data_IF_545590570537
#
_entry.id   IF_545590570537
#
_cell.length_a   1.000
_cell.length_b   1.000
_cell.length_c   1.000
_cell.angle_alpha   90.00
_cell.angle_beta   90.00
_cell.angle_gamma   90.00
#
_symmetry.space_group_name_H-M   'P 1'
#
loop_
_entity.id
_entity.type
_entity.pdbx_description
1 polymer ?
#
# COMPACT_ATOMS: atom_id res chain seq x y z
N UNK A 1 7.44 13.52 -10.57
CA UNK A 1 7.64 12.28 -9.99
C UNK A 1 7.71 13.24 -8.09
N UNK A 2 8.19 14.09 -7.83
CA UNK A 2 8.50 14.44 -6.56
C UNK A 2 7.62 15.19 -6.14
N UNK A 3 7.19 16.54 -6.84
CA UNK A 3 6.03 17.41 -6.24
C UNK A 3 4.81 16.26 -6.54
N UNK A 4 4.46 15.55 -7.03
CA UNK A 4 3.02 14.94 -7.56
C UNK A 4 3.11 13.86 -5.91
N UNK A 5 3.83 13.51 -5.48
CA UNK A 5 3.73 12.20 -4.29
C UNK A 5 3.91 13.20 -3.23
N UNK A 6 4.34 14.22 -2.87
CA UNK A 6 4.36 14.94 -1.73
C UNK A 6 3.27 15.70 -1.81
N UNK A 7 2.11 16.09 -2.74
CA UNK A 7 0.88 16.48 -3.25
C UNK A 7 -0.31 15.52 -2.58
N UNK A 8 -0.20 13.80 -3.03
CA UNK A 8 -1.05 12.71 -3.02
C UNK A 8 -0.73 12.90 -1.51
N UNK A 9 0.62 12.71 -1.04
CA UNK A 9 0.68 12.02 0.54
C UNK A 9 0.24 13.22 1.60
N UNK A 10 0.02 14.65 1.23
CA UNK A 10 -0.39 15.75 2.03
C UNK A 10 -2.08 15.61 1.73
N UNK A 11 -2.67 15.10 0.61
CA UNK A 11 -3.95 15.01 0.62
C UNK A 11 -4.63 13.45 1.08
N UNK A 12 -3.85 12.37 0.54
CA UNK A 12 -4.10 11.31 1.81
C UNK A 12 -3.95 11.90 3.40
N UNK A 13 -3.17 12.49 4.08
CA UNK A 13 -2.88 12.78 5.67
C UNK A 13 -4.35 13.61 5.48
N UNK A 14 -4.54 14.81 5.34
CA UNK A 14 -5.78 15.25 5.44
C UNK A 14 -7.02 14.63 5.62
N UNK A 15 -7.34 13.71 4.67
CA UNK A 15 -8.58 13.21 4.27
C UNK A 15 -8.29 12.08 5.67
N UNK A 16 -7.41 11.06 5.82
CA UNK A 16 -7.06 10.53 6.66
C UNK A 16 -7.80 10.99 8.31
N UNK A 17 -7.24 12.85 8.45
CA UNK A 17 -7.17 13.52 9.80
C UNK A 17 -9.32 13.77 9.67
N UNK A 18 -9.70 14.19 8.32
CA UNK A 18 -10.72 13.81 8.45
C UNK A 18 -11.55 12.82 9.02
N UNK A 19 -11.57 11.48 8.21
CA UNK A 19 -12.16 10.55 9.16
C UNK A 19 -12.11 10.11 10.33
N UNK A 20 -10.76 10.20 10.85
CA UNK A 20 -10.89 9.96 11.96
C UNK A 20 -11.43 11.13 12.80
N UNK A 21 -11.30 11.90 12.39
CA UNK A 21 -11.85 13.14 13.70
C UNK A 21 -13.58 13.36 13.33
N UNK A 22 -13.80 12.14 12.35
CA UNK A 22 -15.33 12.56 11.47
C UNK A 22 -16.29 13.82 11.53
N UNK A 23 -15.15 14.65 10.70
CA UNK A 23 -15.57 15.86 9.98
C UNK A 23 -15.26 15.74 8.48
N UNK A 24 -15.93 16.72 8.25
CA UNK A 24 -16.17 17.10 6.34
C UNK A 24 -15.26 18.61 5.90
N UNK A 25 -15.09 19.07 6.78
CA UNK A 25 -13.95 20.51 6.38
C UNK A 25 -12.84 20.43 6.88
N UNK A 26 -12.15 20.74 5.80
CA UNK A 26 -10.15 21.04 6.41
C UNK A 26 -10.45 22.08 7.17
N UNK A 27 -11.13 23.46 7.38
CA UNK A 27 -11.05 24.46 8.44
C UNK A 27 -11.63 24.11 9.91
N UNK A 28 -11.95 22.61 9.54
CA UNK A 28 -12.53 21.61 10.98
C UNK A 28 -11.36 21.03 11.94
N UNK A 29 -10.32 20.93 11.60
CA UNK A 29 -9.45 20.03 11.54
C UNK A 29 -8.94 20.65 12.94
N UNK A 30 -8.19 22.27 13.10
CA UNK A 30 -7.96 22.58 14.03
C UNK A 30 -8.70 23.02 15.59
N UNK A 31 -9.94 23.45 14.93
CA UNK A 31 -11.19 22.99 16.23
C UNK A 31 -11.72 21.74 16.67
N UNK A 32 -11.31 21.33 15.88
CA UNK A 32 -11.37 19.41 16.14
C UNK A 32 -10.74 19.37 17.07
N UNK A 33 -8.95 19.27 16.33
CA UNK A 33 -8.02 18.69 17.58
C UNK A 33 -8.29 19.41 18.79
N UNK A 34 -8.76 20.59 18.82
CA UNK A 34 -8.34 21.59 20.10
C UNK A 34 -9.54 20.71 21.36
N UNK A 35 -10.24 20.70 20.27
CA UNK A 35 -11.52 20.39 21.36
C UNK A 35 -10.99 18.87 21.92
N UNK A 36 -10.42 17.70 21.08
CA UNK A 36 -10.46 16.75 21.67
C UNK A 36 -8.94 16.75 22.61
N UNK A 37 -8.15 17.53 22.37
CA UNK A 37 -7.03 18.49 23.22
C UNK A 37 -7.43 18.50 24.59
N UNK A 38 -8.85 19.03 25.27
CA UNK A 38 -9.02 19.48 26.25
C UNK A 38 -10.44 18.21 26.65
N UNK A 39 -10.77 17.49 26.26
CA UNK A 39 -11.70 16.09 26.71
C UNK A 39 -10.95 14.83 27.35
N UNK A 40 -9.24 15.28 27.69
CA UNK A 40 -8.52 14.24 28.38
C UNK A 40 -8.70 12.23 28.18
N UNK A 41 -7.90 12.37 26.89
CA UNK A 41 -8.15 10.55 27.05
C UNK A 41 -8.92 9.59 26.68
N UNK A 42 -10.02 10.16 26.63
CA UNK A 42 -11.66 9.43 26.60
C UNK A 42 -11.89 9.10 25.22
N UNK A 43 -10.88 8.86 24.22
CA UNK A 43 -10.60 8.54 22.81
C UNK A 43 -10.89 6.70 22.94
N UNK A 44 -12.18 6.25 22.78
CA UNK A 44 -11.94 4.87 22.76
C UNK A 44 -11.21 4.04 21.51
N UNK A 45 -9.84 3.91 21.33
CA UNK A 45 -8.74 4.01 20.60
C UNK A 45 -9.04 2.42 19.63
N UNK A 46 -10.11 1.32 19.81
CA UNK A 46 -10.09 0.14 19.60
C UNK A 46 -10.69 0.07 17.88
N UNK A 47 -11.81 0.95 17.68
CA UNK A 47 -12.08 1.17 16.84
C UNK A 47 -10.82 1.22 15.63
N UNK A 48 -9.56 2.31 15.48
CA UNK A 48 -8.19 2.12 14.83
C UNK A 48 -7.80 0.89 15.06
N UNK A 49 -7.48 0.83 13.28
CA UNK A 49 -6.35 -0.76 13.40
C UNK A 49 -5.10 -0.87 14.44
N UNK A 50 -5.14 -1.54 15.18
CA UNK A 50 -3.79 -1.84 16.30
C UNK A 50 -2.46 -1.97 15.78
N UNK A 51 -2.12 -1.44 14.69
CA UNK A 51 -1.08 -1.59 13.76
C UNK A 51 -0.20 -0.33 13.94
N UNK A 52 -1.33 0.50 13.54
CA UNK A 52 -0.58 2.22 13.78
C UNK A 52 -0.07 2.70 14.98
N UNK A 53 0.04 2.01 16.40
CA UNK A 53 0.29 2.47 17.71
C UNK A 53 1.83 1.74 17.85
N UNK A 54 2.73 1.32 16.63
CA UNK A 54 3.97 0.34 16.99
C UNK A 54 4.68 1.29 16.36
N UNK A 55 4.88 1.97 15.94
CA UNK A 55 5.74 2.59 15.13
C UNK A 55 6.64 4.58 16.06
N UNK A 56 7.43 4.61 16.18
CA UNK A 56 8.29 5.93 16.48
C UNK A 56 7.90 6.44 14.89
N UNK A 57 8.18 8.22 15.12
CA UNK A 57 7.85 9.07 13.93
C UNK A 57 8.69 8.98 13.26
N UNK A 58 8.86 8.89 12.07
CA UNK A 58 9.22 8.56 10.94
C UNK A 58 10.07 10.16 10.78
N UNK A 59 11.21 9.99 10.09
CA UNK A 59 12.32 11.13 9.97
C UNK A 59 11.56 11.93 8.90
N UNK A 60 11.92 13.35 9.08
CA UNK A 60 11.33 13.99 7.34
C UNK A 60 9.97 14.55 7.54
N UNK A 61 9.82 14.95 8.98
CA UNK A 61 8.24 15.94 9.24
C UNK A 61 8.91 17.31 9.05
N UNK A 62 8.38 18.29 8.06
CA UNK A 62 8.70 19.89 7.61
C UNK A 62 8.03 20.64 9.00
N UNK A 63 6.85 19.41 10.20
CA UNK A 63 6.61 20.95 11.13
C UNK A 63 6.61 19.42 12.53
N UNK A 64 7.84 19.05 12.48
CA UNK A 64 7.83 17.85 13.88
C UNK A 64 7.09 18.12 14.81
N UNK A 65 7.06 19.04 15.57
CA UNK A 65 6.30 19.25 16.57
C UNK A 65 4.99 19.22 16.24
N UNK A 66 4.14 19.67 15.24
CA UNK A 66 2.75 19.72 14.78
C UNK A 66 2.21 18.29 14.40
N UNK A 67 3.00 17.61 14.05
CA UNK A 67 2.44 16.63 13.30
C UNK A 67 2.76 15.27 14.82
N UNK A 68 3.72 15.73 15.92
CA UNK A 68 4.11 14.87 17.32
C UNK A 68 3.28 14.95 18.13
N UNK A 69 2.06 16.56 17.95
CA UNK A 69 1.27 16.54 17.91
C UNK A 69 -0.20 15.96 18.15
N UNK A 70 -0.55 16.20 17.09
CA UNK A 70 -1.97 15.20 15.87
C UNK A 70 -1.42 13.70 16.12
N UNK A 71 -0.32 13.16 16.16
CA UNK A 71 -0.20 11.99 16.46
C UNK A 71 -0.38 11.56 17.85
N UNK A 72 0.26 12.26 19.27
CA UNK A 72 -0.83 12.17 20.61
C UNK A 72 -1.62 12.29 20.02
N UNK A 73 -2.68 13.21 19.68
CA UNK A 73 -4.19 13.00 19.57
C UNK A 73 -5.00 12.13 18.74
N UNK A 74 -4.10 11.35 18.18
CA UNK A 74 -4.23 10.63 16.72
C UNK A 74 -3.28 9.24 16.68
N UNK A 75 -3.24 8.08 17.39
CA UNK A 75 -2.10 7.77 17.50
C UNK A 75 -1.89 7.13 15.68
N UNK A 76 -0.53 7.15 15.20
CA UNK A 76 0.19 6.50 13.83
C UNK A 76 -0.30 7.51 12.78
N UNK A 77 -0.91 8.45 13.16
CA UNK A 77 -1.01 9.90 11.69
C UNK A 77 0.43 9.58 11.53
N UNK A 78 1.34 9.97 12.62
CA UNK A 78 2.78 10.27 11.85
C UNK A 78 3.26 9.18 10.82
N UNK A 79 3.13 8.27 11.09
CA UNK A 79 2.91 7.25 10.19
C UNK A 79 2.88 6.92 8.30
N UNK A 80 1.63 7.79 8.30
CA UNK A 80 1.30 7.85 6.69
C UNK A 80 2.12 9.46 6.38
N UNK A 81 2.55 10.10 7.05
CA UNK A 81 3.65 11.42 6.48
C UNK A 81 4.54 10.54 6.29
N UNK A 82 5.59 9.77 6.81
CA UNK A 82 6.67 9.25 6.81
C UNK A 82 6.87 7.92 5.99
N UNK A 83 5.71 7.26 5.48
CA UNK A 83 5.70 6.15 4.96
C UNK A 83 6.78 5.61 4.13
N UNK A 84 7.33 4.35 3.87
CA UNK A 84 8.12 4.22 2.95
C UNK A 84 8.26 4.39 1.52
N UNK A 85 6.37 3.97 1.34
CA UNK A 85 5.96 4.19 0.05
C UNK A 85 6.51 4.76 -0.64
N UNK A 86 6.47 6.84 -0.08
CA UNK A 86 6.85 8.05 -0.08
C UNK A 86 8.02 8.05 -1.18
N UNK A 87 8.86 7.43 -0.02
CA UNK A 87 10.44 7.61 -0.65
C UNK A 87 10.53 6.65 -1.73
N UNK A 88 9.62 5.36 -2.02
CA UNK A 88 10.24 4.16 -2.94
C UNK A 88 9.25 4.91 -4.38
N UNK A 89 8.30 6.14 -4.01
CA UNK A 89 7.68 6.36 -5.36
C UNK A 89 8.47 7.78 -5.86
N UNK A 90 9.48 7.93 -5.01
CA UNK A 90 10.42 9.12 -5.75
C UNK A 90 11.75 8.61 -5.83
N UNK A 91 11.86 7.37 -5.96
CA UNK A 91 13.21 6.76 -6.13
C UNK A 91 13.28 6.24 -7.53
N UNK A 92 14.02 6.25 -8.75
CA UNK A 92 14.24 6.23 -10.10
C UNK A 92 15.36 5.12 -10.28
N UNK A 93 15.16 4.03 -10.17
CA UNK A 93 16.06 2.65 -10.24
C UNK A 93 16.51 2.71 -9.13
N UNK A 94 15.53 1.68 -7.97
CA UNK A 94 16.08 1.67 -6.15
C UNK A 94 16.55 0.51 -6.70
N UNK A 95 18.28 0.67 -6.33
CA UNK A 95 18.51 -0.90 -5.99
C UNK A 95 18.51 -1.89 -5.13
N UNK A 96 18.88 -2.86 -5.31
CA UNK A 96 18.75 -3.99 -3.93
C UNK A 96 18.43 -3.67 -2.52
N UNK A 97 19.47 -2.86 -2.53
CA UNK A 97 19.89 -2.80 -0.73
C UNK A 97 19.38 -1.62 -0.57
N UNK A 98 18.54 -0.44 -1.24
CA UNK A 98 17.82 0.59 -0.96
C UNK A 98 16.35 -0.40 -1.04
N UNK A 99 15.88 -1.28 -1.82
CA UNK A 99 14.57 -1.97 -1.51
C UNK A 99 14.51 -2.92 -0.40
N UNK A 100 15.58 -3.22 0.24
CA UNK A 100 15.89 -3.92 1.77
C UNK A 100 16.04 -3.20 3.00
N UNK A 101 16.26 -2.01 2.99
CA UNK A 101 16.13 -0.68 4.14
C UNK A 101 14.47 -0.18 3.87
N UNK A 102 13.93 0.15 2.82
CA UNK A 102 12.77 0.19 2.69
C UNK A 102 11.53 -0.87 3.76
N UNK A 103 12.28 -1.52 2.60
CA UNK A 103 11.17 -3.17 3.59
C UNK A 103 11.35 -3.16 4.67
N UNK A 104 12.54 -3.21 5.52
CA UNK A 104 12.71 -3.49 7.27
C UNK A 104 11.35 -2.47 7.54
N UNK A 105 11.40 -1.58 7.38
CA UNK A 105 10.63 -0.16 7.62
C UNK A 105 8.97 -0.59 7.06
N UNK A 106 8.48 -1.39 6.53
CA UNK A 106 7.34 -1.55 6.67
C UNK A 106 6.85 -2.54 8.26
N UNK A 107 5.67 -3.20 8.04
CA UNK A 107 5.10 -4.14 8.76
C UNK A 107 5.71 -5.37 8.74
N UNK A 108 6.04 -5.27 10.07
CA UNK A 108 6.87 -6.66 10.54
C UNK A 108 6.57 -7.99 9.78
N UNK A 109 4.88 -8.20 10.23
CA UNK A 109 4.20 -8.99 9.74
C UNK A 109 3.82 -8.85 8.20
N UNK A 110 4.91 -8.42 7.31
CA UNK A 110 4.78 -8.45 5.78
C UNK A 110 6.51 -8.52 5.72
N UNK A 111 7.45 -8.42 6.29
CA UNK A 111 9.10 -8.13 6.57
C UNK A 111 8.95 -9.76 6.65
N UNK A 112 8.44 -10.61 7.45
CA UNK A 112 8.72 -12.43 6.87
C UNK A 112 8.14 -12.41 5.75
N UNK A 113 7.65 -12.19 5.31
CA UNK A 113 7.34 -12.38 3.50
C UNK A 113 8.31 -12.00 2.46
N UNK A 114 8.75 -11.08 2.71
CA UNK A 114 9.74 -10.24 1.69
C UNK A 114 10.99 -10.33 1.88
N UNK A 115 11.44 -10.84 3.14
CA UNK A 115 12.76 -10.79 3.52
C UNK A 115 13.18 -12.10 4.39
N UNK A 116 14.49 -12.25 4.21
CA UNK A 116 15.21 -13.23 5.17
C UNK A 116 16.33 -12.70 5.72
N UNK A 117 16.51 -13.82 7.19
CA UNK A 117 17.66 -13.06 7.98
C UNK A 117 18.45 -14.34 7.80
N UNK A 118 20.11 -14.14 7.62
CA UNK A 118 21.16 -15.26 7.68
C UNK A 118 21.31 -15.11 8.65
N UNK A 119 21.43 -16.10 9.75
CA UNK A 119 22.04 -16.03 10.74
C UNK A 119 23.84 -16.14 11.01
N UNK A 120 24.13 -16.87 9.89
CA UNK A 120 25.46 -17.45 9.86
C UNK A 120 26.44 -16.14 9.12
N UNK A 121 25.17 -15.46 8.44
CA UNK A 121 26.46 -14.12 7.95
C UNK A 121 25.83 -12.95 8.07
N UNK A 122 24.88 -13.08 8.99
CA UNK A 122 24.03 -11.66 10.01
C UNK A 122 23.47 -10.94 8.37
N UNK A 123 22.86 -11.49 7.77
CA UNK A 123 22.41 -10.89 6.61
C UNK A 123 21.59 -11.08 6.27
N UNK A 124 20.70 -9.75 5.75
CA UNK A 124 19.10 -9.68 5.20
C UNK A 124 19.43 -9.68 3.82
N UNK A 125 18.52 -10.26 3.08
CA UNK A 125 18.19 -10.96 1.67
C UNK A 125 16.67 -10.81 1.55
N UNK A 126 16.57 -10.73 0.22
CA UNK A 126 15.29 -10.69 -0.39
C UNK A 126 14.61 -12.44 -0.44
N UNK A 127 13.56 -12.74 0.12
CA UNK A 127 13.05 -14.32 -0.03
C UNK A 127 12.59 -14.44 -2.04
N UNK A 128 12.93 -15.25 -2.67
CA UNK A 128 12.86 -15.90 -3.72
C UNK A 128 11.21 -16.62 -3.70
N UNK A 129 10.06 -15.63 -4.00
CA UNK A 129 8.80 -16.27 -3.93
C UNK A 129 8.60 -17.34 -4.93
N UNK A 130 9.30 -17.07 -5.97
CA UNK A 130 9.47 -18.26 -7.04
C UNK A 130 9.14 -19.58 -6.54
N UNK A 131 9.94 -19.81 -5.81
CA UNK A 131 9.79 -21.24 -5.07
C UNK A 131 8.15 -21.34 -4.54
N UNK A 132 7.95 -20.58 -3.85
CA UNK A 132 6.58 -20.80 -2.66
C UNK A 132 5.08 -20.74 -3.87
N UNK A 133 4.84 -21.57 -4.66
CA UNK A 133 4.06 -21.07 -5.47
C UNK A 133 2.61 -21.03 -4.87
N UNK A 134 2.67 -21.87 -3.18
CA UNK A 134 1.15 -21.54 -2.48
C UNK A 134 1.05 -20.22 -1.74
N UNK A 135 1.96 -19.03 -2.11
CA UNK A 135 1.87 -17.74 -1.46
C UNK A 135 1.08 -16.72 -2.59
N UNK A 136 0.89 -17.27 -3.59
CA UNK A 136 -0.11 -16.78 -4.64
C UNK A 136 -1.97 -17.58 -4.52
N UNK A 137 -1.90 -18.78 -4.10
CA UNK A 137 -3.18 -19.41 -3.66
C UNK A 137 -4.09 -18.65 -3.47
N UNK A 138 -5.05 -19.01 -3.66
CA UNK A 138 -6.36 -18.07 -2.82
C UNK A 138 -6.42 -18.69 -1.64
N UNK A 139 -6.69 -17.88 -0.79
CA UNK A 139 -6.56 -18.55 1.02
C UNK A 139 -5.42 -17.91 1.57
N UNK A 140 -4.25 -18.13 1.01
CA UNK A 140 -2.53 -18.16 1.52
C UNK A 140 -2.68 -17.17 2.54
N UNK A 141 -1.73 -17.41 3.20
CA UNK A 141 -1.28 -16.62 4.83
C UNK A 141 -0.48 -15.32 4.10
N UNK A 142 0.22 -15.40 2.84
CA UNK A 142 0.59 -14.38 1.88
C UNK A 142 -0.47 -12.97 1.58
N UNK A 143 -1.69 -13.65 1.01
CA UNK A 143 -2.55 -13.10 0.28
C UNK A 143 -3.42 -12.16 2.00
N UNK A 144 -4.04 -13.40 2.43
CA UNK A 144 -4.73 -12.44 4.10
C UNK A 144 -3.66 -12.08 4.50
N UNK A 145 -2.40 -11.41 4.48
CA UNK A 145 -1.48 -10.27 5.01
C UNK A 145 -1.90 -8.86 4.33
N UNK A 146 -1.69 -9.34 3.00
CA UNK A 146 -1.48 -7.93 1.91
C UNK A 146 -3.09 -7.78 1.88
N UNK A 147 -4.37 -8.21 2.34
CA UNK A 147 -5.41 -7.67 2.02
C UNK A 147 -6.11 -6.45 3.15
N UNK A 148 -4.75 -6.03 4.04
CA UNK A 148 -5.33 -4.99 4.75
C UNK A 148 -5.47 -3.46 4.17
N UNK A 149 -5.49 -3.64 2.56
CA UNK A 149 -5.61 -2.61 1.78
C UNK A 149 -4.89 -1.06 2.43
N UNK A 150 -3.78 -1.20 3.11
CA UNK A 150 -3.10 -0.04 3.86
C UNK A 150 -2.08 0.42 2.53
N UNK A 151 -1.36 1.31 2.99
CA UNK A 151 0.28 2.00 2.15
C UNK A 151 1.51 1.29 2.53
N UNK A 152 1.21 0.41 3.74
CA UNK A 152 2.38 -1.30 3.87
C UNK A 152 2.16 -1.83 2.77
N UNK A 153 1.01 -2.45 2.45
CA UNK A 153 0.51 -3.15 1.81
C UNK A 153 0.71 -3.13 0.22
N UNK A 154 0.74 -1.58 0.00
CA UNK A 154 1.15 -1.00 -1.83
C UNK A 154 2.34 -1.20 -1.95
N UNK A 155 3.26 -1.03 -0.55
CA UNK A 155 4.89 -0.65 -0.61
C UNK A 155 5.59 -1.91 -0.43
N UNK A 156 4.81 -3.02 0.38
CA UNK A 156 5.28 -4.29 -0.11
C UNK A 156 4.90 -5.00 -1.60
N UNK A 157 3.73 -4.84 -2.19
CA UNK A 157 4.26 -5.42 -3.49
C UNK A 157 4.73 -4.74 -4.21
N UNK A 158 5.09 -3.30 -4.44
CA UNK A 158 6.15 -3.10 -5.65
C UNK A 158 7.59 -2.89 -5.09
N UNK A 159 8.01 -3.20 -3.82
CA UNK A 159 8.94 -3.67 -3.56
C UNK A 159 9.12 -4.78 -3.72
N UNK A 160 8.22 -5.87 -3.66
CA UNK A 160 8.46 -7.18 -4.72
C UNK A 160 8.43 -7.04 -5.79
N UNK A 161 7.34 -6.46 -6.07
CA UNK A 161 7.85 -6.25 -7.97
C UNK A 161 9.35 -6.25 -8.03
N UNK A 162 9.65 -4.98 -7.90
CA UNK A 162 11.11 -4.38 -8.31
C UNK A 162 12.24 -5.23 -7.67
N UNK A 163 12.06 -6.38 -6.63
CA UNK A 163 13.12 -6.84 -6.52
C UNK A 163 13.21 -8.05 -6.86
N UNK A 164 12.08 -9.20 -7.38
CA UNK A 164 11.78 -9.82 -8.64
C UNK A 164 12.39 -9.33 -9.43
N UNK A 165 11.86 -8.32 -10.26
CA UNK A 165 12.76 -7.54 -11.45
C UNK A 165 14.37 -7.66 -11.55
N UNK A 166 14.32 -7.25 -10.53
CA UNK A 166 16.13 -7.39 -10.25
C UNK A 166 17.06 -8.28 -10.34
N UNK A 167 16.19 -9.72 -10.19
CA UNK A 167 16.60 -11.33 -10.24
C UNK A 167 16.18 -11.94 -11.22
N UNK A 168 15.35 -11.02 -12.34
CA UNK A 168 14.76 -11.84 -13.46
C UNK A 168 13.62 -12.74 -12.91
N UNK A 169 12.98 -12.85 -12.11
CA UNK A 169 11.85 -13.17 -11.96
C UNK A 169 10.55 -13.12 -12.19
N UNK A 170 10.37 -12.79 -13.32
CA UNK A 170 9.40 -12.03 -14.10
C UNK A 170 8.11 -12.66 -14.16
N UNK A 171 7.83 -13.88 -13.85
CA UNK A 171 6.75 -14.82 -13.72
C UNK A 171 5.88 -14.36 -12.32
N UNK A 172 6.94 -14.08 -11.12
CA UNK A 172 6.18 -13.43 -9.58
C UNK A 172 6.23 -12.35 -9.85
N UNK A 173 6.92 -11.37 -10.47
CA UNK A 173 6.63 -9.97 -10.83
C UNK A 173 5.02 -9.62 -11.45
N UNK A 174 4.87 -10.41 -12.17
CA UNK A 174 3.58 -10.41 -12.81
C UNK A 174 2.65 -10.65 -12.18
N UNK A 175 2.28 -11.87 -11.28
CA UNK A 175 1.37 -12.02 -10.25
C UNK A 175 1.61 -11.03 -9.62
N UNK A 176 2.37 -10.25 -8.96
CA UNK A 176 2.55 -9.34 -8.05
C UNK A 176 2.25 -8.26 -8.48
N UNK A 177 1.92 -8.14 -9.90
CA UNK A 177 1.57 -6.67 -10.51
C UNK A 177 0.05 -7.11 -10.40
N UNK A 178 -0.53 -7.99 -10.94
CA UNK A 178 -1.99 -8.52 -11.31
C UNK A 178 -2.87 -7.90 -9.23
N UNK A 179 -1.83 -8.14 -8.52
CA UNK A 179 -2.53 -7.57 -7.25
C UNK A 179 -2.46 -6.45 -6.96
N UNK A 180 -1.68 -5.32 -7.51
CA UNK A 180 -1.57 -4.44 -7.55
C UNK A 180 -2.94 -3.66 -8.03
N UNK A 181 -3.32 -3.93 -9.28
CA UNK A 181 -4.63 -3.35 -9.79
C UNK A 181 -6.00 -3.88 -8.88
N UNK A 182 -5.48 -4.94 -7.90
CA UNK A 182 -6.74 -5.20 -7.49
C UNK A 182 -6.93 -4.57 -6.06
N UNK A 183 -5.58 -4.23 -5.60
CA UNK A 183 -5.15 -2.84 -4.68
C UNK A 183 -5.91 -1.59 -4.87
N UNK A 184 -5.90 -1.27 -6.00
CA UNK A 184 -6.22 -0.20 -6.39
C UNK A 184 -8.39 0.15 -6.69
N UNK A 185 -8.50 -0.88 -7.29
CA UNK A 185 -10.00 -1.22 -7.50
C UNK A 185 -10.41 -1.14 -6.01
N UNK A 186 -10.08 -2.06 -5.04
CA UNK A 186 -10.28 -1.67 -3.51
C UNK A 186 -10.31 -0.16 -2.64
N UNK A 187 -8.95 0.42 -2.55
CA UNK A 187 -8.95 1.52 -2.20
C UNK A 187 -9.31 2.62 -3.18
N UNK A 188 -9.88 2.18 -3.69
CA UNK A 188 -10.86 3.28 -4.77
C UNK A 188 -12.27 3.43 -4.25
N UNK A 189 -12.92 2.23 -3.20
CA UNK A 189 -14.30 2.45 -2.24
C UNK A 189 -13.47 2.57 -1.24
N UNK A 190 -12.30 3.70 -0.84
CA UNK A 190 -12.25 3.92 0.86
C UNK A 190 -12.23 5.26 0.94
N UNK A 191 -12.65 5.70 2.33
CA UNK A 191 -13.03 7.29 2.14
C UNK A 191 -11.80 7.87 2.21
N UNK A 192 -10.69 7.37 2.41
CA UNK A 192 -9.49 8.40 3.11
C UNK A 192 -8.67 8.31 1.61
N UNK A 193 -9.00 7.46 0.37
CA UNK A 193 -8.32 7.70 -0.04
C UNK A 193 -8.96 8.60 -1.61
N UNK A 194 -10.22 9.36 -0.95
CA UNK A 194 -10.77 10.21 -2.08
C UNK A 194 -10.15 11.07 -2.73
N UNK A 195 -10.21 11.12 -4.73
CA UNK A 195 -9.11 12.48 -4.90
C UNK A 195 -7.94 11.90 -4.66
N UNK A 196 -7.33 11.03 -4.06
CA UNK A 196 -5.95 10.55 -4.34
C UNK A 196 -5.67 9.37 -5.29
N UNK A 197 -7.02 8.77 -5.13
CA UNK A 197 -6.64 7.17 -5.78
C UNK A 197 -5.81 7.50 -7.39
N UNK A 198 -6.25 8.16 -7.91
CA UNK A 198 -5.69 8.22 -8.85
C UNK A 198 -4.77 8.47 -9.07
N UNK A 199 -4.04 9.84 -8.68
CA UNK A 199 -2.66 10.35 -8.95
C UNK A 199 -1.85 9.10 -8.17
N UNK A 200 -1.98 8.38 -6.79
CA UNK A 200 -1.31 7.09 -6.47
C UNK A 200 -1.01 6.51 -7.46
N UNK A 201 -1.99 6.16 -8.04
CA UNK A 201 -2.05 4.90 -9.42
C UNK A 201 -0.87 5.27 -10.01
N UNK A 202 -0.67 6.35 -10.75
CA UNK A 202 -0.14 7.31 -11.53
C UNK A 202 1.36 7.08 -11.43
N UNK A 203 1.59 7.40 -10.19
CA UNK A 203 3.03 7.67 -9.57
C UNK A 203 3.42 5.76 -9.27
N UNK A 204 2.32 5.29 -8.85
CA UNK A 204 2.97 3.59 -8.85
C UNK A 204 3.02 3.00 -10.22
N UNK A 205 2.07 3.13 -10.93
CA UNK A 205 2.35 2.71 -12.27
C UNK A 205 3.52 3.69 -13.38
N UNK A 206 4.21 4.99 -12.91
CA UNK A 206 5.29 5.16 -13.91
C UNK A 206 6.52 4.75 -13.11
N UNK A 207 6.35 4.66 -11.71
CA UNK A 207 7.97 3.45 -11.25
C UNK A 207 7.66 2.12 -11.63
N UNK A 208 6.52 1.72 -12.15
CA UNK A 208 6.69 0.35 -12.74
C UNK A 208 6.48 -0.15 -14.24
N UNK A 209 6.56 1.10 -15.00
CA UNK A 209 6.83 1.24 -15.88
C UNK A 209 8.76 1.55 -16.56
N UNK A 210 9.26 2.22 -15.34
CA UNK A 210 10.86 2.16 -15.39
C UNK A 210 11.31 0.92 -15.38
N UNK A 211 11.88 0.18 -16.85
CA UNK A 211 12.36 -0.92 -16.42
C UNK A 211 13.58 -0.65 -17.38
N UNK A 212 14.69 -1.08 -16.98
CA UNK A 212 15.89 -0.67 -17.42
C UNK A 212 16.59 -2.63 -17.68
N UNK A 213 16.47 -2.98 -18.81
CA UNK A 213 16.92 -4.41 -19.15
C UNK A 213 18.24 -4.38 -19.39
N UNK A 214 19.18 -5.33 -18.18
CA UNK A 214 20.64 -6.04 -19.03
C UNK A 214 20.26 -7.67 -18.40
N UNK A 215 19.73 -7.93 -19.27
CA UNK A 215 20.04 -9.92 -19.27
C UNK A 215 19.18 -10.84 -19.72
N UNK A 216 20.30 -11.82 -20.41
CA UNK A 216 19.98 -12.55 -21.09
C UNK A 216 18.96 -14.25 -20.23
N UNK A 217 18.25 -15.00 -20.95
CA UNK A 217 17.50 -16.33 -20.17
C UNK A 217 15.81 -15.68 -19.87
N UNK A 218 15.18 -16.58 -19.70
CA UNK A 218 14.05 -17.73 -19.32
C UNK A 218 12.96 -16.94 -19.18
N UNK A 219 13.02 -15.69 -19.28
CA UNK A 219 11.50 -15.41 -19.60
C UNK A 219 10.40 -14.21 -19.80
N UNK A 220 11.30 -14.37 -21.36
CA UNK A 220 10.47 -12.91 -21.92
C UNK A 220 9.51 -13.12 -22.39
N UNK A 221 8.61 -14.44 -22.30
CA UNK A 221 7.49 -14.33 -22.64
C UNK A 221 6.28 -13.36 -21.22
N UNK A 222 6.66 -13.57 -20.24
CA UNK A 222 6.38 -13.05 -18.91
C UNK A 222 6.89 -11.85 -18.83
N UNK A 223 8.35 -11.42 -19.25
CA UNK A 223 8.16 -10.08 -19.19
C UNK A 223 8.05 -9.25 -20.39
N UNK A 224 7.56 -10.07 -21.47
CA UNK A 224 7.08 -9.26 -22.35
C UNK A 224 5.23 -9.26 -22.42
N UNK A 225 4.88 -9.82 -21.46
CA UNK A 225 3.20 -9.59 -20.70
C UNK A 225 3.58 -8.85 -19.75
N UNK A 226 4.58 -8.66 -18.99
CA UNK A 226 4.50 -7.52 -17.24
C UNK A 226 4.65 -6.03 -18.22
N UNK A 227 5.72 -6.18 -19.32
CA UNK A 227 5.87 -4.68 -19.76
C UNK A 227 4.73 -4.62 -20.61
N UNK A 228 4.20 -5.21 -21.00
CA UNK A 228 2.78 -5.47 -21.79
C UNK A 228 1.71 -4.71 -21.12
N UNK A 229 1.70 -5.09 -20.13
CA UNK A 229 0.59 -4.73 -18.54
C UNK A 229 1.52 -3.30 -18.00
N UNK A 230 2.52 -2.83 -17.96
CA UNK A 230 2.84 -1.61 -17.73
C UNK A 230 2.72 -0.99 -18.57
N UNK A 231 2.22 -1.09 -20.22
CA UNK A 231 2.15 -0.01 -20.93
C UNK A 231 0.64 -0.46 -21.72
N UNK A 232 -0.05 -1.15 -21.69
CA UNK A 232 -1.37 -1.58 -21.82
C UNK A 232 -2.06 -0.84 -20.72
N UNK A 233 -2.58 0.29 -21.26
CA UNK A 233 -3.70 1.24 -20.98
C UNK A 233 -3.36 1.89 -19.51
N UNK A 234 -2.83 2.66 -18.69
CA UNK A 234 -2.97 3.43 -17.61
C UNK A 234 -4.56 3.78 -18.06
N UNK A 235 -4.95 4.59 -18.98
CA UNK A 235 -6.14 5.14 -19.13
C UNK A 235 -7.41 4.11 -18.88
N UNK A 236 -7.63 2.54 -19.06
CA UNK A 236 -8.54 1.56 -18.66
C UNK A 236 -8.75 1.73 -17.09
N UNK A 237 -7.24 1.71 -16.84
CA UNK A 237 -7.55 1.32 -14.97
C UNK A 237 -7.59 2.42 -14.54
N UNK A 238 -7.62 3.76 -15.18
CA UNK A 238 -7.69 5.42 -14.48
C UNK A 238 -9.58 5.17 -14.60
N UNK A 239 -9.71 4.71 -15.60
CA UNK A 239 -11.68 4.75 -16.04
C UNK A 239 -11.84 3.91 -15.07
N UNK A 240 -11.47 2.45 -15.11
CA UNK A 240 -12.50 1.86 -13.91
C UNK A 240 -12.09 2.26 -12.39
N UNK A 241 -11.00 3.13 -12.29
CA UNK A 241 -10.77 3.53 -10.80
C UNK A 241 -11.69 5.05 -10.90
N UNK A 242 -12.52 5.73 -11.64
CA UNK A 242 -13.01 6.92 -11.53
C UNK A 242 -14.69 6.31 -11.83
N UNK A 243 -14.94 5.27 -12.91
CA UNK A 243 -16.22 4.79 -12.24
C UNK A 243 -16.24 4.21 -10.98
N UNK A 244 -15.34 3.62 -10.27
CA UNK A 244 -16.20 2.82 -8.93
C UNK A 244 -15.77 4.17 -7.88
N UNK A 245 -15.35 5.18 -8.19
CA UNK A 245 -15.31 6.79 -7.33
C UNK A 245 -16.50 7.15 -7.24
N UNK A 246 -16.66 7.65 -8.73
CA UNK A 246 -18.03 8.08 -9.11
C UNK A 246 -19.56 7.00 -9.01
N UNK A 247 -19.45 6.08 -8.62
CA UNK A 247 -20.48 5.15 -8.75
C UNK A 247 -20.99 5.21 -6.80
N UNK A 248 -20.25 5.99 -5.87
CA UNK A 248 -20.32 5.91 -4.50
C UNK A 248 -21.90 6.41 -4.08
N UNK A 249 -22.69 7.02 -4.96
CA UNK A 249 -24.01 7.28 -4.40
C UNK A 249 -24.88 6.58 -4.47
N UNK A 250 -24.99 5.08 -4.67
CA UNK A 250 -25.84 4.02 -3.84
C UNK A 250 -25.56 2.76 -3.59
N UNK A 251 -23.89 2.38 -3.46
CA UNK A 251 -23.53 1.04 -3.24
C UNK A 251 -23.29 0.61 -1.82
N UNK A 252 -23.35 1.16 -0.73
CA UNK A 252 -22.18 0.85 0.57
C UNK A 252 -23.35 -0.37 1.26
N UNK A 253 -24.55 -1.26 0.98
CA UNK A 253 -24.74 -2.32 1.00
C UNK A 253 -24.27 -3.74 0.23
N UNK A 254 -24.77 -3.50 -1.19
CA UNK A 254 -24.09 -4.93 -2.14
C UNK A 254 -22.93 -5.21 -2.72
N UNK A 255 -21.65 -4.46 -2.23
CA UNK A 255 -20.64 -5.45 -2.69
C UNK A 255 -20.16 -5.95 -1.50
N UNK A 256 -20.28 -6.01 -0.49
CA UNK A 256 -20.01 -6.73 0.71
C UNK A 256 -20.55 -8.04 1.00
N UNK A 257 -21.98 -7.59 0.29
CA UNK A 257 -22.65 -9.35 0.16
C UNK A 257 -21.97 -10.01 -0.94
N UNK A 258 -21.69 -9.59 -2.32
CA UNK A 258 -21.15 -10.22 -3.04
C UNK A 258 -19.46 -10.74 -3.29
N UNK A 259 -18.97 -10.39 -2.10
CA UNK A 259 -17.46 -10.43 -1.55
C UNK A 259 -17.71 -11.38 -0.71
N UNK A 260 -19.21 -11.59 0.03
CA UNK A 260 -19.29 -12.50 0.86
C UNK A 260 -19.87 -13.86 0.64
N UNK A 261 -20.80 -13.63 -0.50
CA UNK A 261 -21.14 -14.83 -1.37
C UNK A 261 -20.28 -15.83 -2.61
N UNK A 262 -19.12 -15.41 -2.60
CA UNK A 262 -17.39 -15.76 -3.02
C UNK A 262 -16.86 -16.81 -1.84
N UNK A 263 -17.14 -15.86 -1.11
CA UNK A 263 -16.30 -16.92 -0.01
C UNK A 263 -17.39 -18.19 0.58
N UNK A 264 -18.45 -17.96 0.61
CA UNK A 264 -19.41 -18.66 0.89
C UNK A 264 -19.23 -20.38 -0.05
N UNK A 265 -19.03 -20.14 -1.39
CA UNK A 265 -18.65 -21.54 -2.08
C UNK A 265 -17.17 -21.99 -2.06
N UNK A 266 -16.53 -21.69 -0.74
CA UNK A 266 -15.34 -22.63 -0.57
C UNK A 266 -15.35 -23.30 0.79
N UNK A 267 -16.66 -22.96 1.44
CA UNK A 267 -16.87 -23.52 2.29
C UNK A 267 -17.84 -24.74 2.49
N UNK A 268 -18.19 -25.77 1.09
CA UNK A 268 -18.75 -26.45 1.41
C UNK A 268 -17.84 -27.74 0.71
N UNK A 269 -17.16 -28.75 1.49
CA UNK A 269 -16.84 -29.98 0.88
C UNK A 269 -16.11 -30.18 1.92
N UNK A 270 -16.02 -31.12 3.18
CA UNK A 270 -15.27 -31.42 4.16
C UNK A 270 -16.39 -31.89 5.16
N UNK A 271 -17.15 -32.87 4.80
CA UNK A 271 -17.79 -33.54 6.11
C UNK A 271 -17.07 -34.90 5.70
#
# INVERSE_FOLDING_TARGET
MLKSVIAIRSKYYVNVLLRRLKIDKVSQIAPALAEMAGHGNTTDYSKFRADFYRYKAGENIKNESLATEIDRLLPGTARIVNHPLWSFLSICGAKEIELIELAQKLEPSLNQYLLKYDEGTCAISFRSLSKNHGCFKAGSKFLRTIDRRGLDDLAALLIGIKSHELRCEYYVSFRLRELVLHFFMEISLMPEFNGVVEGLYKETHGVLADLSYEGKYGGEGCFMSAKRMAREDPVFMLDVIKKISSSRASHVGKYSEILRRDRAFGCTSGD
#
